data_IF_592219148339
#
_entry.id   IF_592219148339
#
_cell.length_a   1.000
_cell.length_b   1.000
_cell.length_c   1.000
_cell.angle_alpha   90.00
_cell.angle_beta   90.00
_cell.angle_gamma   90.00
#
_symmetry.space_group_name_H-M   'P 1'
#
loop_
_entity.id
_entity.type
_entity.pdbx_description
1 polymer ?
#
# COMPACT_ATOMS: atom_id res chain seq x y z
N UNK A 1 -14.90 26.37 2.64
CA UNK A 1 -14.05 25.27 2.63
C UNK A 1 -14.23 24.72 4.12
N UNK A 2 -15.12 23.34 4.34
CA UNK A 2 -15.12 22.73 5.13
C UNK A 2 -14.01 22.30 5.90
N UNK A 3 -13.42 23.04 7.27
CA UNK A 3 -12.47 22.33 7.90
C UNK A 3 -12.54 21.47 8.25
N UNK A 4 -11.40 19.74 7.68
CA UNK A 4 -11.31 18.58 8.06
C UNK A 4 -10.87 18.50 9.51
N UNK A 5 -11.47 18.73 10.47
CA UNK A 5 -11.32 18.58 11.96
C UNK A 5 -11.19 17.37 12.57
N UNK A 6 -10.76 16.68 13.01
CA UNK A 6 -10.85 15.17 13.48
C UNK A 6 -11.70 15.45 14.95
N UNK A 7 -12.51 14.23 14.78
CA UNK A 7 -13.45 14.12 15.96
C UNK A 7 -13.25 13.97 16.98
N UNK A 8 -13.55 14.08 18.07
CA UNK A 8 -13.39 13.82 19.57
C UNK A 8 -12.75 11.97 19.76
N UNK A 9 -13.29 11.03 19.10
CA UNK A 9 -12.91 9.88 18.73
C UNK A 9 -11.83 9.45 18.13
N UNK A 10 -11.66 9.60 16.91
CA UNK A 10 -10.32 10.21 16.43
C UNK A 10 -8.89 10.62 17.14
N UNK A 11 -9.18 11.99 17.89
CA UNK A 11 -8.81 12.42 19.03
C UNK A 11 -8.16 11.95 19.82
N UNK A 12 -8.61 10.64 20.23
CA UNK A 12 -8.84 9.93 21.59
C UNK A 12 -7.76 8.75 20.81
N UNK A 13 -8.25 8.15 19.36
CA UNK A 13 -7.26 7.35 18.84
C UNK A 13 -6.13 7.25 18.48
N UNK A 14 -5.70 8.62 18.04
CA UNK A 14 -4.76 9.22 17.70
C UNK A 14 -3.39 9.27 18.94
N UNK A 15 -4.46 10.34 20.59
CA UNK A 15 -3.63 10.09 21.11
C UNK A 15 -3.49 8.48 21.99
N UNK A 16 -3.96 7.72 22.01
CA UNK A 16 -3.17 6.10 22.39
C UNK A 16 -2.51 5.82 21.63
N UNK A 17 -2.74 5.83 20.13
CA UNK A 17 -1.47 5.54 19.03
C UNK A 17 -0.06 6.19 19.55
N UNK A 18 -0.39 7.48 19.61
CA UNK A 18 1.12 8.33 19.91
C UNK A 18 1.99 8.46 21.21
N UNK A 19 1.18 7.47 22.49
CA UNK A 19 1.48 7.03 23.64
C UNK A 19 1.96 6.21 23.38
N UNK A 20 1.69 5.56 22.25
CA UNK A 20 2.14 3.73 22.21
C UNK A 20 3.20 3.64 21.55
N UNK A 21 3.43 4.35 20.98
CA UNK A 21 5.03 4.82 19.85
C UNK A 21 5.57 6.04 20.62
N UNK A 22 5.35 6.32 21.82
CA UNK A 22 6.16 7.25 22.73
C UNK A 22 6.88 8.80 21.36
N UNK A 23 5.83 9.05 21.07
CA UNK A 23 5.56 10.37 20.32
C UNK A 23 4.30 11.04 20.89
N UNK A 24 4.68 12.42 20.27
CA UNK A 24 3.51 13.32 20.23
C UNK A 24 2.54 13.42 19.48
N UNK A 25 1.19 13.43 20.14
CA UNK A 25 0.00 13.36 18.85
C UNK A 25 0.16 14.42 17.68
N UNK A 26 1.18 15.43 17.46
CA UNK A 26 1.53 16.25 16.11
C UNK A 26 2.22 15.40 15.26
N UNK A 27 3.13 14.75 15.76
CA UNK A 27 3.99 14.20 15.17
C UNK A 27 3.33 12.53 14.46
N UNK A 28 2.72 12.05 15.74
CA UNK A 28 2.15 11.04 15.05
C UNK A 28 1.19 11.00 14.26
N UNK A 29 -0.06 12.51 13.81
CA UNK A 29 -0.68 13.09 13.34
C UNK A 29 0.10 13.29 11.36
N UNK A 30 1.16 13.84 11.39
CA UNK A 30 1.88 13.72 10.36
C UNK A 30 1.99 12.38 9.77
N UNK A 31 2.92 11.13 10.90
CA UNK A 31 3.23 9.90 9.84
C UNK A 31 1.70 9.30 9.42
N UNK A 32 0.77 9.25 10.17
CA UNK A 32 -0.13 8.41 9.75
C UNK A 32 -1.31 9.50 8.60
N UNK A 33 -1.13 10.89 8.55
CA UNK A 33 -1.83 11.29 7.21
C UNK A 33 -0.70 10.69 6.00
N UNK A 34 0.91 10.88 6.33
CA UNK A 34 1.84 10.86 5.48
C UNK A 34 1.61 9.56 4.88
N UNK A 35 1.72 8.54 5.71
CA UNK A 35 1.89 6.97 4.91
C UNK A 35 -0.16 6.70 4.88
N UNK A 36 -0.34 7.58 5.20
CA UNK A 36 -2.13 6.93 4.74
C UNK A 36 -2.23 7.95 3.40
N UNK A 37 -1.88 8.45 2.74
CA UNK A 37 -1.54 9.44 1.86
C UNK A 37 -0.98 8.95 0.78
N UNK A 38 0.57 8.48 0.76
CA UNK A 38 0.99 7.43 0.29
C UNK A 38 0.02 5.71 -0.28
N UNK A 39 -0.33 5.04 0.44
CA UNK A 39 -1.21 4.41 0.57
C UNK A 39 -2.73 4.69 -0.19
N UNK A 40 -3.38 5.28 0.00
CA UNK A 40 -4.75 5.81 -0.79
C UNK A 40 -4.22 6.12 -2.35
N UNK A 41 -2.96 7.00 -2.41
CA UNK A 41 -2.55 7.48 -3.67
C UNK A 41 -1.91 6.27 -4.81
N UNK A 42 -1.47 5.18 -4.14
CA UNK A 42 -0.95 3.91 -4.26
C UNK A 42 -2.14 3.28 -5.11
N UNK A 43 -3.40 3.02 -4.04
CA UNK A 43 -4.39 2.33 -4.65
C UNK A 43 -5.39 2.87 -5.16
N UNK A 44 -5.64 4.00 -5.12
CA UNK A 44 -6.45 4.73 -6.30
C UNK A 44 -5.83 4.99 -7.79
N UNK A 45 -4.19 5.18 -7.77
CA UNK A 45 -3.66 4.92 -9.02
C UNK A 45 -3.74 3.59 -9.49
N UNK A 46 -2.95 1.99 -8.66
CA UNK A 46 -3.55 0.84 -9.20
C UNK A 46 -4.64 0.56 -9.66
N UNK A 47 -6.09 1.00 -9.36
CA UNK A 47 -7.44 0.41 -9.79
C UNK A 47 -7.86 1.59 -10.92
N UNK A 48 -7.03 2.35 -10.74
CA UNK A 48 -7.63 3.23 -11.95
C UNK A 48 -6.94 3.10 -13.28
N UNK A 49 -5.27 2.40 -13.15
CA UNK A 49 -4.67 2.08 -13.72
C UNK A 49 -4.76 0.81 -14.75
N UNK A 50 -5.40 -0.18 -13.68
CA UNK A 50 -5.69 -1.61 -14.37
C UNK A 50 -7.56 -1.35 -14.51
N UNK A 51 -8.29 -0.42 -14.67
CA UNK A 51 -9.46 -0.07 -15.22
C UNK A 51 -9.21 1.12 -16.35
N UNK A 52 -8.13 1.57 -16.94
CA UNK A 52 -7.53 2.27 -18.15
C UNK A 52 -7.11 0.57 -18.80
N UNK A 53 -6.45 0.06 -18.40
CA UNK A 53 -5.49 -1.47 -19.20
C UNK A 53 -6.67 -1.79 -19.61
N UNK A 54 -7.48 -2.79 -19.07
CA UNK A 54 -8.66 -2.69 -19.11
C UNK A 54 -9.58 -2.40 -20.05
N UNK A 55 -10.27 -1.74 -20.15
CA UNK A 55 -10.47 -0.16 -21.49
C UNK A 55 -9.98 -0.45 -22.45
N UNK A 56 -8.41 -0.28 -22.52
CA UNK A 56 -7.45 -0.57 -23.81
C UNK A 56 -7.46 -1.48 -24.52
N UNK A 57 -7.67 -2.77 -24.14
CA UNK A 57 -7.69 -4.45 -24.53
C UNK A 57 -6.64 -4.87 -23.89
N UNK A 58 -5.70 -4.26 -23.23
CA UNK A 58 -4.36 -5.07 -22.63
C UNK A 58 -4.83 -6.53 -22.45
N UNK A 59 -3.82 -7.17 -22.41
CA UNK A 59 -3.68 -8.72 -22.45
C UNK A 59 -4.06 -8.99 -21.05
N UNK A 60 -4.89 -9.21 -20.32
CA UNK A 60 -5.83 -10.23 -19.86
C UNK A 60 -4.90 -11.72 -19.39
N UNK A 61 -4.37 -11.80 -18.30
CA UNK A 61 -4.21 -13.03 -17.87
C UNK A 61 -4.95 -13.56 -16.89
N UNK A 62 -4.97 -15.49 -16.99
CA UNK A 62 -5.33 -15.86 -16.57
C UNK A 62 -5.06 -16.10 -15.14
N UNK A 63 -5.56 -17.03 -14.03
CA UNK A 63 -5.09 -17.16 -12.58
C UNK A 63 -3.89 -18.23 -13.01
N UNK A 64 -4.05 -19.28 -13.51
CA UNK A 64 -3.10 -20.04 -13.51
C UNK A 64 -1.74 -19.88 -14.35
N UNK A 65 -1.79 -18.59 -15.38
CA UNK A 65 -0.88 -18.23 -16.40
C UNK A 65 0.08 -17.00 -14.86
N UNK A 66 -0.78 -16.52 -14.07
CA UNK A 66 -0.67 -15.28 -13.31
C UNK A 66 0.51 -16.23 -12.17
N UNK A 67 -0.29 -17.25 -11.57
CA UNK A 67 0.85 -17.91 -11.04
C UNK A 67 1.92 -18.63 -11.43
N UNK A 68 1.55 -19.61 -12.76
CA UNK A 68 3.36 -19.92 -13.13
C UNK A 68 4.23 -18.66 -13.67
N UNK A 69 3.51 -17.71 -13.72
CA UNK A 69 4.43 -16.48 -13.64
C UNK A 69 5.03 -16.14 -12.41
N UNK A 70 4.79 -16.45 -11.52
CA UNK A 70 4.82 -15.85 -10.11
C UNK A 70 5.51 -16.65 -9.43
N UNK A 71 5.43 -17.97 -9.97
CA UNK A 71 6.71 -19.56 -9.26
C UNK A 71 7.28 -19.03 -9.90
N UNK A 72 7.57 -19.34 -11.72
CA UNK A 72 9.17 -18.62 -12.58
C UNK A 72 9.52 -17.63 -11.89
N UNK A 73 9.48 -16.60 -11.29
CA UNK A 73 9.97 -15.60 -10.86
C UNK A 73 11.03 -15.81 -9.36
N UNK A 74 9.91 -16.73 -8.79
CA UNK A 74 10.39 -17.09 -7.08
C UNK A 74 11.95 -18.11 -7.28
N UNK A 75 11.59 -18.76 -8.78
CA UNK A 75 12.63 -20.02 -9.04
C UNK A 75 13.39 -19.27 -9.18
N UNK A 76 13.45 -18.34 -10.62
CA UNK A 76 14.79 -17.52 -11.04
C UNK A 76 15.82 -16.97 -9.95
N UNK A 77 14.79 -16.05 -8.87
CA UNK A 77 15.70 -15.45 -7.85
C UNK A 77 15.87 -16.48 -7.01
N UNK A 78 15.01 -17.37 -6.45
CA UNK A 78 15.92 -18.49 -5.38
C UNK A 78 17.42 -19.38 -6.26
N UNK A 79 16.91 -19.49 -7.74
CA UNK A 79 18.32 -20.11 -7.84
C UNK A 79 19.69 -19.12 -8.05
N UNK A 80 19.89 -17.94 -8.14
CA UNK A 80 20.53 -16.88 -8.36
C UNK A 80 21.20 -17.04 -6.55
N UNK A 81 20.59 -17.21 -5.46
CA UNK A 81 20.94 -17.46 -4.31
C UNK A 81 22.07 -18.30 -4.16
N UNK A 82 21.54 -19.90 -4.98
CA UNK A 82 22.39 -20.83 -4.62
C UNK A 82 23.95 -20.79 -5.58
N UNK A 83 24.07 -20.14 -6.80
CA UNK A 83 25.17 -20.28 -7.37
C UNK A 83 26.14 -19.08 -6.68
N UNK A 84 25.69 -18.60 -6.34
CA UNK A 84 26.82 -17.46 -5.40
C UNK A 84 27.26 -17.60 -4.25
N UNK A 85 27.00 -18.94 -3.81
CA UNK A 85 27.18 -19.73 -2.67
C UNK A 85 28.56 -21.14 -3.05
#
# INVERSE_FOLDING_TARGET
MQSLALTTAEQRRLKRLARDAKRTPQAMLRFVLRDGFDYCNYVVKSVNDGIASLTRGERRYSTDEVLKRARGATEKHGARFHKAA
#
